data_IF_656283928964
#
_entry.id   IF_656283928964
#
_cell.length_a   1.000
_cell.length_b   1.000
_cell.length_c   1.000
_cell.angle_alpha   90.00
_cell.angle_beta   90.00
_cell.angle_gamma   90.00
#
_symmetry.space_group_name_H-M   'P 1'
#
loop_
_entity.id
_entity.type
_entity.pdbx_description
1 polymer ?
#
# COMPACT_ATOMS: atom_id res chain seq x y z
N UNK A 1 18.52 -19.44 6.99
CA UNK A 1 18.09 -20.26 5.64
C UNK A 1 16.82 -19.85 4.79
N UNK A 2 17.56 -19.77 3.20
CA UNK A 2 16.54 -18.94 2.92
C UNK A 2 16.52 -19.40 1.33
N UNK A 3 15.48 -19.29 0.53
CA UNK A 3 15.26 -19.91 -0.97
C UNK A 3 16.40 -20.25 -1.53
N UNK A 4 15.95 -21.75 -1.92
CA UNK A 4 16.68 -22.79 -2.67
C UNK A 4 18.34 -23.14 -1.97
N UNK A 5 18.56 -23.60 -0.71
CA UNK A 5 19.39 -23.43 -0.12
C UNK A 5 20.84 -22.96 -0.15
N UNK A 6 20.99 -21.63 -0.68
CA UNK A 6 21.76 -20.55 -0.47
C UNK A 6 22.02 -20.23 -1.86
N UNK A 7 21.17 -20.93 -3.07
CA UNK A 7 21.41 -21.03 -4.58
C UNK A 7 20.91 -19.12 -4.62
N UNK A 8 20.18 -18.78 -4.32
CA UNK A 8 19.52 -17.68 -4.16
C UNK A 8 20.19 -16.38 -3.66
N UNK A 9 21.37 -15.44 -4.36
CA UNK A 9 22.27 -14.39 -4.19
C UNK A 9 20.82 -13.35 -3.97
N UNK A 10 20.36 -12.72 -2.94
CA UNK A 10 19.68 -11.48 -2.48
C UNK A 10 19.96 -10.09 -2.69
N UNK A 11 19.55 -9.44 -3.29
CA UNK A 11 20.21 -8.25 -3.51
C UNK A 11 20.52 -7.53 -1.62
N UNK A 12 21.39 -6.71 -1.23
CA UNK A 12 21.62 -6.01 -0.60
C UNK A 12 19.80 -5.55 0.47
N UNK A 13 19.81 -5.81 1.17
CA UNK A 13 18.42 -5.04 1.74
C UNK A 13 18.69 -3.38 1.16
N UNK A 14 17.70 -2.62 1.19
CA UNK A 14 17.58 -0.96 0.25
C UNK A 14 17.61 -0.08 2.43
N UNK A 15 18.23 0.72 2.52
CA UNK A 15 17.99 1.71 3.81
C UNK A 15 16.59 2.27 3.23
N UNK A 16 15.61 2.32 4.12
CA UNK A 16 14.43 2.92 4.09
C UNK A 16 14.81 4.12 4.02
N UNK A 17 13.78 4.65 3.61
CA UNK A 17 14.08 6.51 3.10
C UNK A 17 14.41 7.19 4.75
N UNK A 18 14.88 7.89 4.82
CA UNK A 18 15.36 8.95 6.20
C UNK A 18 13.88 9.40 7.20
N UNK A 19 12.91 9.59 6.69
CA UNK A 19 11.75 9.68 7.53
C UNK A 19 11.23 8.56 7.80
N UNK A 20 11.43 7.35 7.39
CA UNK A 20 10.90 5.94 7.63
C UNK A 20 11.36 5.50 8.67
N UNK A 21 13.15 5.31 8.36
CA UNK A 21 14.04 4.80 9.52
C UNK A 21 13.81 5.98 11.00
N UNK A 22 13.53 7.20 10.80
CA UNK A 22 13.77 8.43 12.07
C UNK A 22 12.50 7.94 12.90
N UNK A 23 11.47 7.46 12.09
CA UNK A 23 10.00 7.39 12.83
C UNK A 23 9.52 5.75 13.41
N UNK A 24 10.28 4.80 12.95
CA UNK A 24 10.94 3.62 13.42
C UNK A 24 11.95 3.41 14.90
N UNK A 25 13.07 4.05 14.49
CA UNK A 25 14.02 3.83 15.06
C UNK A 25 14.55 4.53 16.03
N UNK A 26 14.45 5.96 15.83
CA UNK A 26 14.49 7.11 16.57
C UNK A 26 13.69 6.95 18.17
N UNK A 27 13.64 8.16 19.26
CA UNK A 27 13.30 8.02 20.59
C UNK A 27 12.89 9.70 20.55
N UNK A 28 12.14 10.18 19.80
CA UNK A 28 11.78 11.13 19.99
C UNK A 28 10.33 11.46 19.69
N UNK A 29 9.65 12.13 20.86
CA UNK A 29 7.94 12.71 21.03
C UNK A 29 7.63 12.22 19.55
N UNK A 30 7.77 12.44 18.21
CA UNK A 30 7.28 11.88 17.02
C UNK A 30 7.25 10.59 16.58
N UNK A 31 8.53 9.98 17.33
CA UNK A 31 8.58 8.25 16.64
C UNK A 31 7.71 7.29 17.93
N UNK A 32 7.84 7.99 19.54
CA UNK A 32 6.57 7.78 20.17
C UNK A 32 5.31 7.73 19.80
N UNK A 33 5.11 8.77 19.52
CA UNK A 33 3.25 9.09 18.53
C UNK A 33 3.24 7.89 17.80
N UNK A 34 4.13 7.96 16.44
CA UNK A 34 3.81 7.07 15.57
C UNK A 34 3.52 5.86 15.78
N UNK A 35 4.51 5.07 16.66
CA UNK A 35 4.76 3.90 17.14
C UNK A 35 3.72 3.08 17.77
N UNK A 36 3.03 4.48 18.82
CA UNK A 36 1.79 4.08 19.69
C UNK A 36 0.53 4.47 18.84
N UNK A 37 0.61 4.91 17.48
CA UNK A 37 -0.65 4.94 16.83
C UNK A 37 -0.38 4.04 15.52
N UNK A 38 0.43 3.32 15.40
CA UNK A 38 1.01 2.57 14.58
C UNK A 38 0.15 2.09 13.18
N UNK A 39 -0.81 1.26 14.47
CA UNK A 39 -1.77 0.48 13.43
C UNK A 39 -2.66 1.95 13.32
N UNK A 40 -3.09 2.55 13.21
CA UNK A 40 -4.19 3.85 12.90
C UNK A 40 -3.56 4.86 11.42
N UNK A 41 -2.31 4.45 11.76
CA UNK A 41 -1.32 4.82 10.69
C UNK A 41 -1.51 4.29 9.32
N UNK A 42 -1.15 2.67 9.56
CA UNK A 42 -1.33 1.66 8.57
C UNK A 42 -3.13 1.58 8.29
N UNK A 43 -3.89 1.55 8.68
CA UNK A 43 -5.52 1.40 8.87
C UNK A 43 -5.48 2.49 7.63
N UNK A 44 -5.30 3.84 7.63
CA UNK A 44 -5.50 4.77 6.47
C UNK A 44 -5.07 4.44 5.26
N UNK A 45 -3.80 3.66 5.22
CA UNK A 45 -3.65 3.38 3.69
C UNK A 45 -4.60 2.15 3.89
N UNK A 46 -5.16 1.39 3.96
CA UNK A 46 -6.12 0.28 3.57
C UNK A 46 -7.63 1.42 2.65
N UNK A 47 -7.36 2.44 3.15
CA UNK A 47 -8.46 3.46 1.84
C UNK A 47 -7.51 3.97 0.80
N UNK A 48 -6.50 3.66 0.57
CA UNK A 48 -5.57 3.81 -0.67
C UNK A 48 -5.94 3.01 -1.76
N UNK A 49 -6.08 3.40 -3.38
CA UNK A 49 -6.35 2.76 -4.12
C UNK A 49 -5.21 1.94 -4.83
N UNK A 50 -4.66 0.96 -5.26
CA UNK A 50 -3.72 -0.16 -5.31
C UNK A 50 -3.21 0.74 -7.05
N UNK A 51 -1.84 1.08 -6.66
CA UNK A 51 -1.18 1.84 -7.94
C UNK A 51 0.00 0.74 -8.82
N UNK A 52 0.10 0.56 -9.79
CA UNK A 52 1.22 -0.09 -10.59
C UNK A 52 0.92 -0.10 -12.28
N UNK A 53 1.73 -1.24 -12.58
CA UNK A 53 1.13 -1.42 -13.86
C UNK A 53 0.57 -2.36 -14.62
N UNK A 54 -0.61 -2.44 -15.02
CA UNK A 54 -1.62 -3.28 -15.06
C UNK A 54 -1.84 -3.57 -16.12
N UNK A 55 -1.20 -5.21 -16.71
CA UNK A 55 -1.13 -5.71 -17.77
C UNK A 55 -2.72 -5.75 -18.16
N UNK A 56 -3.53 -4.89 -19.19
CA UNK A 56 -4.71 -4.86 -20.37
C UNK A 56 -4.91 -6.22 -21.17
N UNK A 57 -4.03 -6.34 -21.57
CA UNK A 57 -4.23 -7.48 -22.74
C UNK A 57 -4.38 -8.80 -22.28
N UNK A 58 -4.33 -9.48 -20.94
CA UNK A 58 -4.37 -10.48 -20.76
C UNK A 58 -5.64 -11.17 -20.91
N UNK A 59 -6.56 -10.50 -21.24
CA UNK A 59 -7.91 -11.10 -20.89
C UNK A 59 -8.77 -10.78 -22.25
N UNK A 60 -8.12 -11.60 -23.13
CA UNK A 60 -8.83 -11.72 -25.07
C UNK A 60 -9.21 -12.82 -24.99
N UNK A 61 -9.79 -14.01 -23.83
CA UNK A 61 -10.07 -15.33 -24.19
C UNK A 61 -11.59 -14.78 -23.54
N UNK A 62 -11.94 -16.61 -23.50
CA UNK A 62 -13.57 -17.04 -22.64
C UNK A 62 -13.09 -17.33 -21.21
N UNK A 63 -12.25 -17.33 -20.42
CA UNK A 63 -11.44 -17.77 -19.14
C UNK A 63 -11.88 -16.30 -18.60
N UNK A 64 -12.43 -16.49 -16.83
CA UNK A 64 -12.34 -15.88 -15.86
C UNK A 64 -11.36 -14.76 -16.04
N UNK A 65 -11.78 -13.43 -15.79
CA UNK A 65 -10.81 -12.20 -15.78
C UNK A 65 -9.91 -12.51 -14.82
N UNK A 66 -8.67 -11.94 -15.22
CA UNK A 66 -7.75 -12.23 -14.61
C UNK A 66 -7.35 -10.68 -14.12
N UNK A 67 -7.13 -9.82 -13.17
CA UNK A 67 -6.11 -8.94 -13.23
C UNK A 67 -4.33 -9.27 -12.31
N UNK A 68 -3.89 -8.74 -13.59
CA UNK A 68 -2.19 -8.88 -13.56
C UNK A 68 -1.82 -7.47 -13.42
N UNK A 69 -0.87 -7.74 -12.24
CA UNK A 69 -0.12 -6.23 -12.01
C UNK A 69 1.28 -6.69 -11.67
N UNK A 70 2.32 -6.13 -12.31
CA UNK A 70 3.76 -6.08 -12.42
C UNK A 70 4.74 -4.91 -12.09
N UNK A 71 5.68 -4.96 -12.09
CA UNK A 71 6.85 -3.88 -11.48
C UNK A 71 6.54 -3.21 -10.24
N UNK A 72 6.69 -2.30 -9.78
CA UNK A 72 6.77 -1.48 -8.76
C UNK A 72 5.06 -1.06 -8.25
N UNK A 73 4.89 -1.24 -7.16
CA UNK A 73 3.20 -1.42 -6.74
C UNK A 73 3.65 -0.17 -5.59
N UNK A 74 2.49 0.49 -5.61
CA UNK A 74 2.24 1.64 -4.50
C UNK A 74 0.83 2.15 -4.24
N UNK A 75 0.55 2.42 -3.09
CA UNK A 75 -0.66 3.11 -2.60
C UNK A 75 -0.68 4.64 -3.10
N UNK A 76 -1.75 4.77 -3.85
CA UNK A 76 -2.49 6.04 -4.62
C UNK A 76 -3.21 6.13 -3.61
N UNK A 77 -3.58 7.26 -2.71
CA UNK A 77 -4.21 8.18 -2.32
C UNK A 77 -4.77 9.30 -3.13
N UNK A 78 -6.36 9.40 -3.48
CA UNK A 78 -6.50 10.76 -4.01
C UNK A 78 -7.35 11.93 -3.28
N UNK A 79 -7.11 12.95 -4.00
CA UNK A 79 -7.51 13.71 -3.16
C UNK A 79 -9.00 13.41 -2.27
N UNK A 80 -9.37 13.98 -0.69
CA UNK A 80 -10.31 13.82 -0.77
C UNK A 80 -11.59 14.52 -1.33
N UNK A 81 -10.92 16.07 -1.81
CA UNK A 81 -11.92 16.81 -2.58
C UNK A 81 -11.45 17.08 -3.91
N UNK A 82 -11.94 16.77 -5.44
CA UNK A 82 -11.40 17.01 -6.14
C UNK A 82 -10.93 18.25 -6.22
N UNK A 83 -9.73 18.31 -6.76
CA UNK A 83 -9.53 19.94 -7.66
C UNK A 83 -10.37 20.66 -8.64
N UNK A 84 -10.09 21.98 -8.49
CA UNK A 84 -11.11 22.62 -9.16
C UNK A 84 -10.79 22.09 -10.98
N UNK A 85 -12.10 21.81 -11.67
CA UNK A 85 -12.16 21.27 -13.16
C UNK A 85 -12.01 19.49 -13.06
N UNK A 86 -11.55 18.80 -11.97
CA UNK A 86 -11.29 17.25 -11.69
C UNK A 86 -12.80 16.78 -11.78
N UNK A 87 -13.03 15.65 -11.90
CA UNK A 87 -14.00 15.09 -11.64
C UNK A 87 -13.67 13.76 -10.62
N UNK A 88 -14.57 14.00 -9.57
CA UNK A 88 -14.81 13.40 -8.67
C UNK A 88 -14.45 11.79 -9.08
N UNK A 89 -13.95 11.24 -8.25
CA UNK A 89 -13.20 9.85 -7.76
C UNK A 89 -13.70 9.14 -7.04
N UNK A 90 -14.60 7.96 -6.85
CA UNK A 90 -15.23 7.20 -6.07
C UNK A 90 -14.48 7.05 -4.82
N UNK A 91 -14.18 6.41 -3.42
CA UNK A 91 -13.77 5.91 -2.62
C UNK A 91 -15.04 4.91 -1.89
N UNK A 92 -14.79 3.53 -2.76
CA UNK A 92 -15.61 2.78 -1.55
C UNK A 92 -15.09 2.12 -0.16
N UNK A 93 -16.16 2.76 0.94
CA UNK A 93 -15.58 2.16 1.95
C UNK A 93 -16.93 1.05 2.67
N UNK A 94 -16.25 -0.04 2.90
CA UNK A 94 -17.04 -0.79 3.71
C UNK A 94 -16.85 -0.45 5.57
N UNK A 95 -17.99 -0.52 5.92
CA UNK A 95 -18.14 -0.11 7.06
C UNK A 95 -18.69 -0.97 8.18
N UNK A 96 -17.87 -2.11 9.02
CA UNK A 96 -18.48 -2.52 9.03
C UNK A 96 -18.86 -2.54 11.41
N UNK A 97 -19.86 -2.86 11.11
CA UNK A 97 -20.61 -2.39 12.91
C UNK A 97 -19.85 -3.67 13.35
N UNK A 98 -19.33 -3.48 14.86
CA UNK A 98 -18.95 -4.77 15.51
C UNK A 98 -20.76 -5.56 16.17
N UNK A 99 -21.27 -4.30 16.35
CA UNK A 99 -22.66 -5.04 16.79
C UNK A 99 -23.48 -5.87 16.23
N UNK A 100 -23.13 -6.62 14.90
CA UNK A 100 -23.90 -7.06 14.07
C UNK A 100 -23.13 -8.76 13.70
N UNK A 101 -22.55 -9.15 15.09
CA UNK A 101 -21.67 -10.12 15.63
C UNK A 101 -22.39 -10.90 16.05
#
# INVERSE_FOLDING_TARGET
>A
MCCNQGNVVLPNMQQPPKILNDLIFRSEHRSKHFLDNIRSYNSMFSFTSMGGRTDRDINRGGTPPIFRLNGQNYHKIGSLIPNEGQRPKFLQMYLTDPEEE
#
